data_IF_171988020325
#
_entry.id   IF_171988020325
#
_cell.length_a   1.000
_cell.length_b   1.000
_cell.length_c   1.000
_cell.angle_alpha   90.00
_cell.angle_beta   90.00
_cell.angle_gamma   90.00
#
_symmetry.space_group_name_H-M   'P 1'
#
loop_
_entity.id
_entity.type
_entity.pdbx_description
1 polymer ?
#
# COMPACT_ATOMS: atom_id res chain seq x y z
N UNK A 1 -27.48 -83.00 9.18
CA UNK A 1 -26.46 -81.14 9.09
C UNK A 1 -25.03 -81.29 9.69
N UNK A 2 -24.32 -81.18 8.58
CA UNK A 2 -22.99 -81.09 8.67
C UNK A 2 -21.92 -80.51 8.89
N UNK A 3 -21.22 -80.50 10.26
CA UNK A 3 -19.55 -81.18 10.25
C UNK A 3 -19.00 -79.73 9.71
N UNK A 4 -18.02 -79.54 10.52
CA UNK A 4 -16.18 -79.19 10.40
C UNK A 4 -15.46 -78.21 9.45
N UNK A 5 -14.68 -77.44 10.26
CA UNK A 5 -13.49 -76.59 9.78
C UNK A 5 -12.28 -78.05 9.71
N UNK A 6 -11.75 -77.56 8.25
CA UNK A 6 -10.48 -77.07 8.79
C UNK A 6 -9.69 -76.26 7.41
N UNK A 7 -8.78 -75.32 7.61
CA UNK A 7 -6.91 -75.33 7.14
C UNK A 7 -6.77 -75.53 5.51
N UNK A 8 -5.95 -74.77 5.11
CA UNK A 8 -4.63 -74.74 4.35
C UNK A 8 -4.19 -75.76 3.40
N UNK A 9 -4.24 -75.67 1.73
CA UNK A 9 -2.45 -76.13 1.57
C UNK A 9 -2.83 -75.34 0.05
N UNK A 10 -2.03 -74.44 -0.60
CA UNK A 10 -0.30 -75.75 -1.15
C UNK A 10 -0.99 -75.80 -2.56
N UNK A 11 0.14 -74.62 -3.43
CA UNK A 11 0.37 -75.23 -4.93
C UNK A 11 0.88 -74.34 -5.87
N UNK A 12 1.84 -74.79 -6.21
CA UNK A 12 3.18 -74.33 -7.14
C UNK A 12 2.33 -73.99 -8.90
N UNK A 13 3.05 -73.01 -9.27
CA UNK A 13 3.03 -73.30 -11.02
C UNK A 13 4.16 -71.59 -11.68
N UNK A 14 4.87 -71.92 -11.58
CA UNK A 14 5.97 -70.85 -12.64
C UNK A 14 5.20 -70.77 -14.24
N UNK A 15 5.95 -69.99 -15.00
CA UNK A 15 6.19 -68.66 -15.67
C UNK A 15 5.47 -68.10 -16.65
N UNK A 16 5.19 -66.80 -17.04
CA UNK A 16 4.96 -66.18 -18.30
C UNK A 16 5.90 -65.57 -18.96
N UNK A 17 6.31 -65.42 -19.77
CA UNK A 17 7.60 -65.28 -20.72
C UNK A 17 6.89 -63.66 -21.41
N UNK A 18 8.52 -62.49 -21.26
CA UNK A 18 8.30 -61.87 -22.88
C UNK A 18 7.65 -61.36 -23.30
N UNK A 19 7.89 -59.74 -22.66
CA UNK A 19 7.52 -58.81 -23.55
C UNK A 19 8.39 -57.37 -23.12
N UNK A 20 9.60 -57.60 -24.07
CA UNK A 20 9.78 -56.11 -23.85
C UNK A 20 9.09 -54.70 -24.75
N UNK A 21 8.80 -54.01 -24.26
CA UNK A 21 8.70 -52.82 -24.97
C UNK A 21 9.59 -52.08 -25.55
N UNK A 22 9.88 -51.84 -26.49
CA UNK A 22 10.75 -51.01 -27.08
C UNK A 22 10.61 -49.75 -27.15
N UNK A 23 11.05 -48.80 -26.82
CA UNK A 23 10.91 -47.17 -26.52
C UNK A 23 11.30 -47.06 -28.44
N UNK A 24 10.28 -45.82 -29.08
CA UNK A 24 11.21 -45.74 -30.32
C UNK A 24 12.59 -44.49 -30.04
N UNK A 25 13.32 -44.37 -30.65
CA UNK A 25 14.44 -43.72 -30.54
C UNK A 25 14.36 -42.11 -30.81
N UNK A 26 14.62 -41.41 -30.01
CA UNK A 26 14.77 -40.02 -30.26
C UNK A 26 15.34 -39.37 -31.25
N UNK A 27 14.61 -38.03 -31.52
CA UNK A 27 14.99 -37.20 -33.10
C UNK A 27 16.49 -36.43 -32.54
N UNK A 28 17.23 -36.82 -34.18
CA UNK A 28 18.62 -35.70 -33.59
C UNK A 28 18.49 -34.46 -33.20
N UNK A 29 19.38 -33.86 -32.39
CA UNK A 29 19.63 -32.41 -32.16
C UNK A 29 20.39 -31.82 -33.37
N UNK A 30 19.92 -30.85 -33.94
CA UNK A 30 20.53 -30.01 -35.07
C UNK A 30 19.81 -28.73 -34.42
N UNK A 31 21.01 -28.13 -34.14
CA UNK A 31 21.92 -26.39 -34.44
C UNK A 31 21.88 -26.51 -35.66
N UNK A 32 21.69 -25.09 -36.02
CA UNK A 32 22.89 -23.63 -35.89
C UNK A 32 21.63 -22.52 -36.07
N UNK A 33 21.82 -21.97 -35.80
CA UNK A 33 22.80 -20.42 -35.91
C UNK A 33 23.20 -19.56 -35.17
N UNK A 34 24.56 -19.14 -35.42
CA UNK A 34 25.05 -17.47 -34.85
C UNK A 34 24.24 -16.44 -35.12
N UNK A 35 24.05 -15.70 -34.25
CA UNK A 35 23.63 -13.94 -34.07
C UNK A 35 24.77 -13.46 -33.40
N UNK A 36 25.49 -12.94 -34.74
CA UNK A 36 26.54 -11.59 -34.84
C UNK A 36 25.65 -10.61 -34.94
N UNK A 37 25.84 -9.75 -33.74
CA UNK A 37 26.08 -7.79 -34.04
C UNK A 37 27.45 -7.61 -33.74
N UNK A 38 28.10 -6.31 -34.05
CA UNK A 38 26.99 -5.50 -34.16
C UNK A 38 27.41 -4.95 -34.99
N UNK A 39 26.72 -3.58 -36.18
CA UNK A 39 27.30 -2.75 -36.80
C UNK A 39 26.46 -1.66 -37.35
N UNK A 40 26.31 -0.45 -36.51
CA UNK A 40 25.54 0.99 -37.05
C UNK A 40 26.79 1.85 -37.46
N UNK A 41 26.79 1.73 -38.56
CA UNK A 41 27.81 2.35 -39.65
C UNK A 41 27.18 4.05 -39.60
N UNK A 42 28.59 4.83 -39.49
CA UNK A 42 28.14 6.59 -39.28
C UNK A 42 27.63 7.04 -40.56
N UNK A 43 27.02 8.20 -40.53
CA UNK A 43 26.79 9.75 -41.37
C UNK A 43 26.71 9.13 -42.61
N UNK A 44 26.23 10.46 -43.35
CA UNK A 44 25.31 12.10 -42.87
C UNK A 44 24.18 12.25 -44.13
N UNK A 45 23.69 12.80 -44.07
CA UNK A 45 22.54 13.56 -44.93
C UNK A 45 21.44 14.40 -44.67
N UNK A 46 21.93 16.38 -44.51
CA UNK A 46 21.50 17.38 -44.53
C UNK A 46 20.25 17.19 -45.73
N UNK A 47 18.57 17.75 -45.29
CA UNK A 47 17.69 18.19 -45.64
C UNK A 47 16.91 19.03 -44.64
N UNK A 48 16.36 20.38 -44.76
CA UNK A 48 16.41 21.24 -45.93
C UNK A 48 14.69 21.88 -46.12
N UNK A 49 14.45 22.41 -44.81
CA UNK A 49 12.82 23.49 -45.21
C UNK A 49 12.61 24.35 -46.20
N UNK A 50 11.98 24.56 -46.95
CA UNK A 50 11.34 25.84 -47.08
C UNK A 50 9.98 26.32 -46.93
N UNK A 51 9.74 27.17 -46.99
CA UNK A 51 8.51 27.94 -46.38
C UNK A 51 7.58 28.40 -47.23
N UNK A 52 6.22 28.85 -46.55
CA UNK A 52 5.56 29.80 -47.71
C UNK A 52 4.31 29.09 -47.98
N UNK A 53 2.85 29.14 -47.70
CA UNK A 53 2.17 30.56 -47.48
C UNK A 53 0.56 30.24 -47.67
N UNK A 54 -0.38 30.75 -46.30
CA UNK A 54 -1.78 31.03 -46.23
C UNK A 54 -2.30 31.67 -47.87
N UNK A 55 -3.58 31.88 -47.94
CA UNK A 55 -4.58 31.81 -46.89
C UNK A 55 -6.36 31.37 -46.63
N UNK A 56 -6.88 31.84 -45.56
CA UNK A 56 -7.75 32.62 -45.42
C UNK A 56 -8.91 32.38 -44.52
N UNK A 57 -9.45 33.16 -43.61
CA UNK A 57 -10.89 33.67 -42.68
C UNK A 57 -11.48 32.73 -42.08
N UNK A 58 -11.01 32.94 -40.70
CA UNK A 58 -12.03 33.52 -39.83
C UNK A 58 -13.52 33.44 -39.10
N UNK A 59 -14.19 33.32 -38.09
CA UNK A 59 -13.95 34.10 -36.95
C UNK A 59 -13.81 33.50 -35.79
N UNK A 60 -12.35 34.02 -34.62
CA UNK A 60 -13.06 34.36 -32.88
C UNK A 60 -13.64 33.47 -32.08
N UNK A 61 -12.63 32.88 -30.94
CA UNK A 61 -12.53 33.68 -29.59
C UNK A 61 -11.58 33.76 -29.32
N UNK A 62 -11.41 34.25 -28.13
CA UNK A 62 -10.22 34.86 -27.60
C UNK A 62 -9.41 34.28 -26.59
N UNK A 63 -8.48 33.92 -26.28
CA UNK A 63 -7.69 33.40 -25.22
C UNK A 63 -6.61 34.17 -25.01
N UNK A 64 -6.14 34.84 -23.74
CA UNK A 64 -5.26 35.63 -23.71
C UNK A 64 -3.96 34.71 -22.65
N UNK A 65 -2.68 34.76 -23.68
CA UNK A 65 -1.53 34.31 -23.16
C UNK A 65 -1.13 35.30 -22.32
N UNK A 66 -0.49 34.91 -21.24
CA UNK A 66 0.66 35.61 -20.55
C UNK A 66 1.90 35.51 -20.82
N UNK A 67 2.67 36.60 -21.51
CA UNK A 67 3.87 36.91 -21.55
C UNK A 67 4.89 36.22 -20.20
N UNK A 68 5.97 35.67 -20.33
CA UNK A 68 6.84 35.58 -19.41
C UNK A 68 8.50 36.46 -20.06
N UNK A 69 8.64 37.75 -19.02
CA UNK A 69 9.53 38.23 -19.06
C UNK A 69 10.65 37.93 -17.87
N UNK A 70 11.69 37.29 -18.70
CA UNK A 70 13.16 37.30 -17.02
C UNK A 70 13.57 38.78 -17.07
N UNK A 71 14.01 39.48 -15.67
CA UNK A 71 14.46 39.75 -15.31
C UNK A 71 15.51 39.59 -14.17
N UNK A 72 16.65 39.58 -14.40
CA UNK A 72 17.49 39.21 -13.40
C UNK A 72 18.05 40.74 -12.68
N UNK A 73 17.92 40.81 -11.25
CA UNK A 73 18.88 42.05 -10.43
C UNK A 73 19.18 41.50 -8.94
N UNK A 74 20.71 41.91 -9.23
CA UNK A 74 21.57 41.57 -8.29
C UNK A 74 21.30 42.24 -6.90
N UNK A 75 20.87 41.51 -5.58
CA UNK A 75 20.97 41.74 -4.37
C UNK A 75 20.38 40.54 -3.52
N UNK A 76 21.19 39.71 -3.07
CA UNK A 76 20.47 38.48 -2.45
C UNK A 76 20.05 38.88 -0.96
N UNK A 77 18.79 39.20 -0.63
CA UNK A 77 18.59 38.68 0.44
C UNK A 77 17.12 39.38 0.41
N UNK A 78 15.61 38.29 0.94
CA UNK A 78 14.78 39.10 1.65
C UNK A 78 13.99 37.55 2.41
N UNK A 79 13.56 38.24 3.95
CA UNK A 79 13.10 38.16 4.55
C UNK A 79 11.72 38.53 4.49
N UNK A 80 10.63 37.71 4.69
CA UNK A 80 9.21 37.81 4.36
C UNK A 80 8.50 37.16 5.66
N UNK A 81 7.72 38.27 6.02
CA UNK A 81 6.82 39.12 7.35
C UNK A 81 5.38 38.55 6.36
N UNK A 82 4.62 38.39 7.10
CA UNK A 82 2.97 38.04 6.27
C UNK A 82 2.47 39.55 6.81
N UNK A 83 1.68 40.61 5.65
CA UNK A 83 0.80 41.74 6.24
C UNK A 83 -0.65 40.52 5.95
N UNK A 84 -1.90 40.77 6.74
CA UNK A 84 -3.02 40.16 6.78
C UNK A 84 -3.60 41.65 5.91
N UNK A 85 -4.68 41.25 5.01
CA UNK A 85 -5.66 42.06 5.07
C UNK A 85 -7.19 41.50 4.72
N UNK A 86 -7.92 41.48 5.37
CA UNK A 86 -8.92 40.30 5.24
C UNK A 86 -10.01 41.27 5.81
N UNK A 87 -10.83 42.26 4.59
CA UNK A 87 -12.16 42.85 5.63
C UNK A 87 -13.20 42.18 4.75
N UNK A 88 -13.81 41.43 5.39
CA UNK A 88 -15.33 41.18 4.89
C UNK A 88 -16.73 41.22 6.11
N UNK A 89 -17.64 41.45 5.45
CA UNK A 89 -18.45 42.29 6.44
C UNK A 89 -19.59 40.88 7.32
N UNK A 90 -19.96 41.40 8.38
CA UNK A 90 -21.14 40.21 9.00
C UNK A 90 -21.94 41.25 8.88
N UNK A 91 -23.39 40.42 8.74
CA UNK A 91 -24.70 41.23 8.51
C UNK A 91 -25.03 40.86 9.89
N UNK A 92 -25.90 41.97 10.12
CA UNK A 92 -26.74 42.07 11.74
C UNK A 92 -28.41 41.66 10.95
N UNK A 93 -28.72 41.34 11.85
CA UNK A 93 -30.26 41.16 11.92
C UNK A 93 -30.41 39.51 13.91
N UNK A 94 -30.99 40.36 14.08
CA UNK A 94 -32.83 41.25 14.55
C UNK A 94 -32.56 40.66 16.55
N UNK A 95 -32.98 42.11 16.99
CA UNK A 95 -33.91 41.77 17.83
C UNK A 95 -34.08 41.02 19.23
N UNK A 96 -35.22 41.19 20.43
CA UNK A 96 -35.30 42.48 21.56
C UNK A 96 -35.57 41.81 22.49
N UNK A 97 -35.52 42.73 23.48
CA UNK A 97 -36.54 42.66 24.98
C UNK A 97 -37.08 41.49 25.72
N UNK A 98 -36.55 41.49 27.23
CA UNK A 98 -38.33 42.12 28.02
C UNK A 98 -37.74 42.11 29.34
N UNK A 99 -38.78 43.00 30.54
CA UNK A 99 -38.54 43.26 31.37
C UNK A 99 -38.39 42.23 33.05
N UNK A 100 -37.79 42.70 34.05
CA UNK A 100 -38.23 42.88 35.41
C UNK A 100 -38.99 41.71 36.21
N UNK A 101 -38.44 41.03 37.12
CA UNK A 101 -39.55 40.72 38.38
C UNK A 101 -38.67 41.47 39.88
N UNK A 102 -39.51 42.28 40.66
CA UNK A 102 -38.79 42.59 41.88
C UNK A 102 -38.65 41.99 42.80
N UNK A 103 -37.66 41.63 44.02
CA UNK A 103 -37.79 41.23 45.07
C UNK A 103 -37.37 41.67 46.55
N UNK A 104 -37.17 42.48 47.92
CA UNK A 104 -36.79 43.06 48.09
C UNK A 104 -36.67 42.28 49.92
N UNK A 105 -35.50 43.17 50.73
CA UNK A 105 -35.93 43.24 52.06
C UNK A 105 -34.31 42.96 52.61
N UNK A 106 -33.34 44.09 53.04
CA UNK A 106 -33.56 45.00 54.50
C UNK A 106 -32.31 44.57 54.91
N UNK A 107 -31.43 45.03 55.45
CA UNK A 107 -31.14 45.48 56.83
C UNK A 107 -29.74 45.93 57.04
N UNK A 108 -29.58 46.84 57.78
CA UNK A 108 -28.08 47.90 57.35
C UNK A 108 -27.30 47.43 59.07
N UNK A 109 -26.70 47.96 59.58
CA UNK A 109 -25.29 48.97 58.82
C UNK A 109 -23.37 48.70 60.01
N UNK A 110 -22.91 48.61 59.64
CA UNK A 110 -21.45 49.29 60.41
C UNK A 110 -20.30 48.47 60.04
N UNK A 111 -19.12 49.66 59.70
CA UNK A 111 -17.68 48.92 59.61
C UNK A 111 -16.92 49.85 58.42
N UNK A 112 -16.05 50.56 58.78
CA UNK A 112 -15.31 51.40 57.95
C UNK A 112 -13.86 50.84 57.70
N UNK A 113 -13.60 51.65 56.01
CA UNK A 113 -12.94 50.21 54.89
C UNK A 113 -11.04 50.56 55.95
N UNK A 114 -10.70 49.16 55.36
CA UNK A 114 -9.20 48.80 55.00
C UNK A 114 -8.85 48.87 53.85
N UNK A 115 -7.16 49.53 53.45
CA UNK A 115 -6.96 49.68 51.87
C UNK A 115 -6.12 48.56 52.58
N UNK A 116 -6.09 47.78 51.47
CA UNK A 116 -5.29 46.21 50.84
C UNK A 116 -4.68 46.82 49.64
N UNK A 117 -3.08 46.79 49.96
CA UNK A 117 -2.39 47.66 48.74
C UNK A 117 -2.39 46.38 47.76
N UNK A 118 -2.67 46.75 45.99
CA UNK A 118 -1.98 45.97 45.03
C UNK A 118 -0.59 45.38 45.13
N UNK A 119 -0.75 44.16 45.83
CA UNK A 119 0.99 43.56 45.16
C UNK A 119 0.54 42.77 43.70
N UNK A 120 1.24 43.68 42.98
CA UNK A 120 1.48 43.08 41.60
C UNK A 120 2.65 41.81 41.91
N UNK A 121 2.10 40.49 41.68
CA UNK A 121 3.04 39.45 42.01
C UNK A 121 2.89 39.33 40.69
N UNK A 122 4.47 39.31 39.88
CA UNK A 122 5.19 38.70 38.69
C UNK A 122 4.89 37.25 38.40
N UNK A 123 3.69 36.80 37.72
CA UNK A 123 3.71 35.63 36.69
C UNK A 123 5.06 35.02 36.53
N UNK A 124 5.41 34.55 36.97
CA UNK A 124 6.85 33.59 36.93
C UNK A 124 6.36 32.99 35.19
N UNK A 125 7.13 33.29 34.36
CA UNK A 125 6.45 32.47 33.01
C UNK A 125 7.14 31.07 33.49
N UNK A 126 6.54 29.94 33.31
CA UNK A 126 6.48 28.84 33.10
C UNK A 126 7.09 28.53 32.14
N UNK A 127 8.29 28.55 31.44
CA UNK A 127 8.96 28.27 30.31
C UNK A 127 8.07 26.43 30.07
N UNK A 128 7.33 26.16 29.34
CA UNK A 128 7.24 25.04 28.58
C UNK A 128 8.44 24.44 28.11
N UNK A 129 9.16 23.91 28.80
CA UNK A 129 10.23 23.04 28.08
C UNK A 129 9.34 21.94 28.02
N UNK A 130 8.96 22.05 26.63
CA UNK A 130 8.05 20.93 25.94
C UNK A 130 10.05 19.66 26.13
N UNK A 131 9.89 18.69 26.97
CA UNK A 131 11.02 17.89 27.14
C UNK A 131 10.67 16.92 25.75
N UNK A 132 11.87 17.66 24.89
CA UNK A 132 12.69 16.75 24.45
C UNK A 132 13.02 14.98 24.42
N UNK A 133 11.57 14.56 25.11
CA UNK A 133 11.93 13.16 25.59
C UNK A 133 12.17 12.62 23.88
N UNK A 134 14.12 12.02 24.30
CA UNK A 134 14.79 11.67 23.11
C UNK A 134 13.84 10.77 21.98
N UNK A 135 13.46 10.47 21.17
CA UNK A 135 12.31 9.93 19.95
C UNK A 135 13.73 8.98 19.82
N UNK A 136 13.30 7.32 20.30
CA UNK A 136 14.24 6.32 20.36
C UNK A 136 13.75 5.70 19.04
N UNK A 137 14.92 6.14 17.74
CA UNK A 137 14.37 5.73 16.77
C UNK A 137 14.29 4.27 17.20
N UNK A 138 13.24 3.23 16.03
CA UNK A 138 13.23 2.38 15.96
C UNK A 138 12.29 1.87 17.66
N UNK A 139 11.53 2.39 18.31
CA UNK A 139 10.92 1.82 19.41
C UNK A 139 10.57 0.07 19.27
N UNK A 140 10.52 -0.13 20.86
CA UNK A 140 9.93 -1.71 21.00
C UNK A 140 8.47 -1.64 20.27
N UNK A 141 7.90 -2.80 19.18
CA UNK A 141 6.82 -3.23 18.85
C UNK A 141 5.63 -4.05 19.52
N UNK A 142 4.92 -4.33 19.05
CA UNK A 142 3.39 -4.98 19.34
C UNK A 142 4.00 -6.20 18.89
N UNK A 143 4.76 -6.31 17.51
CA UNK A 143 5.12 -7.83 16.91
C UNK A 143 6.11 -8.25 16.68
N UNK A 144 6.41 -9.35 16.71
CA UNK A 144 7.99 -9.92 16.26
C UNK A 144 7.87 -9.71 14.56
N UNK A 145 7.25 -9.69 13.87
CA UNK A 145 7.04 -10.13 12.65
C UNK A 145 6.07 -8.63 11.86
N UNK A 146 6.20 -8.13 10.81
CA UNK A 146 5.15 -7.59 9.91
C UNK A 146 5.17 -8.43 8.57
N UNK A 147 4.16 -8.95 8.00
CA UNK A 147 3.76 -9.26 6.51
C UNK A 147 3.28 -8.46 5.55
N UNK A 148 4.14 -7.79 5.12
CA UNK A 148 3.54 -6.64 4.30
C UNK A 148 2.75 -7.30 3.12
N UNK A 149 1.80 -6.86 2.71
CA UNK A 149 0.84 -7.99 1.27
C UNK A 149 0.65 -6.97 0.63
N UNK A 150 0.76 -7.15 -0.62
CA UNK A 150 -0.19 -5.82 -1.53
C UNK A 150 -0.77 -6.95 -3.06
N UNK A 151 -1.92 -6.92 -3.46
CA UNK A 151 -1.77 -8.11 -4.40
C UNK A 151 -2.39 -7.32 -5.99
N UNK A 152 -1.87 -7.56 -7.24
CA UNK A 152 -2.59 -7.11 -8.30
C UNK A 152 -3.61 -8.44 -8.77
N UNK A 153 -4.43 -7.71 -9.45
CA UNK A 153 -5.59 -8.45 -9.88
C UNK A 153 -6.28 -8.23 -10.92
N UNK A 154 -7.10 -9.31 -11.78
CA UNK A 154 -7.60 -9.31 -13.11
C UNK A 154 -8.61 -8.03 -12.91
N UNK A 155 -8.42 -6.88 -13.87
CA UNK A 155 -9.00 -5.67 -13.93
C UNK A 155 -9.69 -5.09 -15.43
N UNK A 156 -10.46 -4.22 -15.48
CA UNK A 156 -10.84 -3.54 -16.87
C UNK A 156 -11.54 -2.63 -16.56
N UNK A 157 -12.10 -1.83 -17.62
CA UNK A 157 -12.58 -0.37 -17.42
C UNK A 157 -13.67 -0.30 -18.66
N UNK A 158 -14.82 -0.78 -18.56
CA UNK A 158 -15.28 -0.90 -17.39
C UNK A 158 -15.12 -2.18 -16.14
N UNK A 159 -14.84 -2.54 -15.04
CA UNK A 159 -14.39 -3.57 -13.96
C UNK A 159 -14.99 -4.79 -14.60
N UNK A 160 -14.18 -5.79 -14.25
CA UNK A 160 -14.74 -7.06 -14.68
C UNK A 160 -15.32 -7.88 -13.71
N UNK A 161 -15.65 -8.56 -13.31
CA UNK A 161 -16.49 -9.65 -12.50
C UNK A 161 -16.34 -11.15 -12.67
N UNK A 162 -15.89 -11.81 -11.71
CA UNK A 162 -15.02 -11.96 -10.34
C UNK A 162 -14.04 -10.99 -10.65
N UNK A 163 -13.24 -10.40 -9.90
CA UNK A 163 -11.40 -9.96 -10.30
C UNK A 163 -10.91 -11.13 -9.38
N UNK A 164 -9.83 -11.88 -10.15
CA UNK A 164 -8.76 -12.80 -9.61
C UNK A 164 -7.36 -12.43 -9.28
N UNK A 165 -6.83 -12.42 -8.06
CA UNK A 165 -5.57 -12.19 -7.40
C UNK A 165 -5.05 -13.00 -8.84
N UNK A 166 -3.73 -11.98 -9.20
CA UNK A 166 -2.68 -12.92 -10.44
C UNK A 166 -1.36 -12.33 -9.73
N UNK A 167 -1.00 -11.66 -8.63
CA UNK A 167 0.39 -11.63 -8.21
C UNK A 167 -0.36 -11.90 -6.38
N UNK A 168 0.57 -12.43 -5.76
CA UNK A 168 0.85 -13.04 -4.35
C UNK A 168 2.27 -12.46 -3.83
N UNK A 169 2.45 -11.31 -3.57
CA UNK A 169 3.62 -10.73 -2.93
C UNK A 169 3.51 -10.75 -1.03
N UNK A 170 4.38 -11.21 0.08
CA UNK A 170 4.38 -11.27 0.99
C UNK A 170 6.00 -10.48 1.67
N UNK A 171 6.40 -9.65 2.04
CA UNK A 171 7.45 -9.57 2.86
C UNK A 171 7.59 -9.52 3.94
N UNK A 172 8.12 -10.73 5.07
CA UNK A 172 8.52 -10.58 5.88
C UNK A 172 9.31 -9.56 6.61
N UNK A 173 8.94 -8.73 7.37
CA UNK A 173 9.86 -7.60 8.15
C UNK A 173 10.03 -7.88 9.43
N UNK A 174 11.22 -8.03 9.51
CA UNK A 174 11.98 -7.70 10.86
C UNK A 174 11.01 -6.74 12.08
N UNK A 175 10.11 -7.37 13.17
CA UNK A 175 9.28 -6.26 14.03
C UNK A 175 10.07 -5.14 14.81
N UNK A 176 11.92 -5.15 14.67
CA UNK A 176 12.14 -3.80 15.63
C UNK A 176 12.59 -3.06 14.86
N UNK A 177 13.09 -3.66 13.53
CA UNK A 177 14.09 -2.76 12.81
C UNK A 177 13.44 -2.70 11.11
N UNK A 178 12.29 -3.44 11.04
CA UNK A 178 11.99 -3.17 9.54
C UNK A 178 12.49 -3.89 8.39
N UNK A 179 13.90 -4.74 8.39
CA UNK A 179 14.37 -4.98 7.59
C UNK A 179 13.79 -6.20 7.37
N UNK A 180 13.60 -6.41 5.73
CA UNK A 180 13.15 -7.41 5.06
C UNK A 180 13.96 -8.72 5.53
N UNK A 181 13.67 -10.05 5.88
CA UNK A 181 14.11 -11.40 6.56
C UNK A 181 14.06 -12.21 5.77
N UNK A 182 12.53 -12.01 4.78
CA UNK A 182 12.24 -13.11 3.92
C UNK A 182 11.12 -13.11 2.89
N UNK A 183 11.06 -13.58 1.51
CA UNK A 183 9.80 -13.20 0.74
C UNK A 183 9.35 -14.24 0.50
N UNK A 184 8.03 -14.02 0.34
CA UNK A 184 7.16 -15.01 -0.62
C UNK A 184 6.59 -14.22 -1.94
N UNK A 185 6.49 -14.83 -3.35
CA UNK A 185 6.31 -13.75 -4.36
C UNK A 185 5.83 -15.15 -5.47
N UNK A 186 4.89 -15.10 -5.62
CA UNK A 186 4.06 -16.04 -6.68
C UNK A 186 3.61 -15.27 -7.45
N UNK A 187 3.35 -15.11 -8.66
CA UNK A 187 1.95 -14.74 -9.94
C UNK A 187 1.07 -16.22 -9.54
N UNK A 188 -0.08 -15.98 -10.32
CA UNK A 188 -1.58 -16.85 -10.08
C UNK A 188 -2.54 -16.67 -11.37
N UNK A 189 -2.21 -18.44 -11.83
CA UNK A 189 -3.44 -17.86 -12.94
C UNK A 189 -4.76 -18.04 -12.73
N UNK A 190 -5.20 -16.69 -13.49
CA UNK A 190 -6.89 -17.04 -12.91
C UNK A 190 -7.43 -18.03 -14.43
N UNK A 191 -8.63 -18.62 -13.64
CA UNK A 191 -9.37 -19.37 -14.10
C UNK A 191 -11.46 -18.82 -15.06
N UNK A 192 -11.31 -17.71 -14.27
CA UNK A 192 -12.55 -16.90 -14.69
C UNK A 192 -12.42 -16.56 -16.45
N UNK A 193 -11.35 -15.12 -15.99
CA UNK A 193 -10.83 -14.17 -17.01
C UNK A 193 -9.41 -14.56 -16.71
N UNK A 194 -9.06 -15.88 -18.01
CA UNK A 194 -7.85 -16.29 -18.14
C UNK A 194 -6.90 -15.19 -18.95
N UNK A 195 -7.16 -14.65 -19.80
CA UNK A 195 -6.94 -13.93 -21.25
C UNK A 195 -6.76 -12.40 -19.93
N UNK A 196 -5.34 -11.58 -19.88
CA UNK A 196 -5.10 -10.74 -19.17
C UNK A 196 -5.89 -9.77 -20.32
N UNK A 197 -7.14 -8.47 -19.73
CA UNK A 197 -7.00 -7.35 -20.48
C UNK A 197 -5.62 -6.29 -20.58
N UNK A 198 -5.82 -5.98 -21.81
CA UNK A 198 -4.92 -4.65 -21.98
C UNK A 198 -4.35 -3.52 -20.85
N UNK A 199 -5.72 -3.25 -20.53
CA UNK A 199 -5.70 -2.41 -19.30
C UNK A 199 -4.99 -2.94 -18.20
N UNK A 200 -5.47 -4.24 -17.83
CA UNK A 200 -4.66 -4.88 -16.67
C UNK A 200 -3.25 -4.93 -17.05
N UNK A 201 -2.78 -5.31 -18.25
CA UNK A 201 -1.23 -5.29 -18.58
C UNK A 201 -0.38 -3.98 -18.02
N UNK A 202 -1.22 -3.27 -19.16
CA UNK A 202 -0.47 -1.61 -18.84
C UNK A 202 -0.51 -1.18 -17.54
N UNK A 203 -1.64 -1.09 -16.87
CA UNK A 203 -1.62 -1.10 -15.07
C UNK A 203 -0.36 -1.33 -14.71
N UNK A 204 -0.51 -3.14 -14.38
CA UNK A 204 -0.26 -4.01 -13.22
C UNK A 204 1.96 -3.95 -13.83
N UNK A 205 1.68 -3.87 -15.27
CA UNK A 205 2.81 -4.19 -15.98
C UNK A 205 3.16 -6.56 -16.09
N UNK A 206 1.88 -6.87 -15.42
CA UNK A 206 2.07 -8.51 -15.64
C UNK A 206 1.29 -9.10 -17.33
N UNK A 207 2.59 -9.28 -17.81
CA UNK A 207 2.39 -10.05 -18.86
C UNK A 207 1.46 -11.49 -18.72
N UNK A 208 0.79 -12.01 -20.00
CA UNK A 208 0.28 -12.97 -20.37
C UNK A 208 1.03 -13.96 -19.61
N UNK A 209 2.07 -14.66 -20.22
CA UNK A 209 3.43 -15.42 -20.35
C UNK A 209 3.80 -15.30 -18.77
N UNK A 210 3.34 -14.39 -17.88
CA UNK A 210 3.50 -14.42 -16.29
C UNK A 210 2.90 -15.10 -15.99
N UNK A 211 1.60 -15.69 -16.01
CA UNK A 211 0.28 -16.30 -15.46
C UNK A 211 0.04 -17.30 -15.83
N UNK A 212 0.75 -17.52 -17.12
CA UNK A 212 0.29 -18.82 -17.84
C UNK A 212 1.29 -20.38 -17.43
N UNK A 213 0.42 -21.06 -17.04
CA UNK A 213 1.00 -21.64 -16.15
C UNK A 213 1.53 -21.83 -15.11
N UNK A 214 1.18 -20.96 -14.26
CA UNK A 214 1.32 -20.56 -12.72
C UNK A 214 -0.16 -21.39 -11.87
N UNK A 215 0.81 -21.80 -10.78
CA UNK A 215 -0.65 -22.63 -9.50
C UNK A 215 -2.18 -22.01 -9.80
N UNK A 216 -2.76 -22.18 -9.42
CA UNK A 216 -4.15 -21.92 -8.86
C UNK A 216 -4.42 -21.00 -7.36
N UNK A 217 -4.90 -20.06 -7.21
CA UNK A 217 -5.04 -19.43 -5.86
C UNK A 217 -4.97 -20.39 -4.90
N UNK A 218 -5.75 -21.28 -5.24
CA UNK A 218 -5.84 -22.43 -4.16
C UNK A 218 -4.26 -23.39 -3.54
N UNK A 219 -3.86 -22.97 -4.69
CA UNK A 219 -2.60 -23.93 -4.39
C UNK A 219 -1.14 -22.69 -3.97
N UNK A 220 -1.68 -21.62 -4.55
CA UNK A 220 -0.52 -20.50 -3.91
C UNK A 220 -0.65 -20.08 -2.32
N UNK A 221 -2.17 -20.57 -1.87
CA UNK A 221 -2.61 -19.96 -0.08
C UNK A 221 -2.06 -21.44 0.24
N UNK A 222 -1.95 -22.59 0.00
CA UNK A 222 -1.19 -23.96 0.46
C UNK A 222 0.22 -23.28 0.87
N UNK A 223 0.71 -23.07 -0.79
CA UNK A 223 2.33 -22.31 -0.59
C UNK A 223 2.19 -21.46 0.16
N UNK A 224 1.58 -20.55 0.81
CA UNK A 224 1.73 -19.42 1.82
C UNK A 224 1.80 -19.89 3.09
N UNK A 225 0.68 -21.34 3.54
CA UNK A 225 0.70 -21.55 4.39
C UNK A 225 1.81 -22.76 4.69
N UNK A 226 2.39 -23.00 4.01
CA UNK A 226 3.73 -24.04 4.19
C UNK A 226 5.23 -22.88 4.02
N UNK A 227 5.04 -21.63 3.26
CA UNK A 227 5.87 -20.55 3.68
C UNK A 227 5.41 -19.73 5.49
N UNK A 228 4.25 -19.96 5.75
CA UNK A 228 3.98 -19.30 7.53
C UNK A 228 4.64 -20.38 8.28
N UNK A 229 4.59 -21.27 7.55
CA UNK A 229 5.02 -22.58 8.75
C UNK A 229 6.86 -22.73 8.89
N UNK A 230 7.14 -22.61 7.43
CA UNK A 230 8.91 -22.91 7.49
C UNK A 230 9.17 -21.37 8.25
N UNK A 231 8.96 -20.44 8.02
CA UNK A 231 9.29 -19.07 8.50
C UNK A 231 8.82 -19.06 9.87
N UNK A 232 8.03 -19.82 10.89
CA UNK A 232 7.97 -19.88 12.16
C UNK A 232 6.77 -19.10 12.70
N UNK A 233 5.97 -18.18 11.51
CA UNK A 233 5.05 -17.67 12.03
C UNK A 233 3.30 -18.12 12.49
N UNK A 234 3.39 -19.41 12.84
CA UNK A 234 2.54 -20.36 12.81
C UNK A 234 2.97 -20.83 14.40
N UNK A 235 3.68 -20.26 14.82
CA UNK A 235 4.31 -20.69 16.20
C UNK A 235 3.45 -19.61 17.31
N UNK A 236 2.39 -20.16 18.49
CA UNK A 236 1.19 -19.34 18.97
C UNK A 236 2.27 -17.97 19.74
N UNK A 237 3.76 -18.10 20.28
CA UNK A 237 4.55 -17.20 20.96
C UNK A 237 4.70 -16.29 20.05
N UNK A 238 5.26 -17.23 18.79
CA UNK A 238 5.47 -15.55 17.47
C UNK A 238 4.34 -14.77 17.10
N UNK A 239 4.39 -13.62 17.30
CA UNK A 239 3.61 -12.44 16.76
C UNK A 239 3.42 -11.77 15.38
N UNK A 240 2.73 -12.02 14.71
CA UNK A 240 2.74 -11.31 13.43
C UNK A 240 1.62 -10.58 13.11
N UNK A 241 1.47 -9.39 11.92
CA UNK A 241 0.55 -8.98 11.31
C UNK A 241 0.45 -8.93 10.09
N UNK A 242 -0.34 -8.54 9.28
CA UNK A 242 -0.49 -8.00 7.91
C UNK A 242 -0.38 -6.45 7.52
N UNK A 243 0.16 -6.06 6.39
CA UNK A 243 0.21 -4.56 6.60
C UNK A 243 0.14 -4.70 4.81
N UNK A 244 -0.97 -3.92 4.96
CA UNK A 244 -1.49 -3.60 3.34
C UNK A 244 -1.59 -1.88 3.20
N UNK A 245 -1.51 -1.28 1.77
CA UNK A 245 -1.63 -0.03 1.68
C UNK A 245 -3.34 0.36 1.42
N UNK A 246 -3.80 0.31 2.50
CA UNK A 246 -5.68 0.26 2.06
C UNK A 246 -6.28 -0.94 2.79
N UNK A 247 -7.89 -1.19 2.89
CA UNK A 247 -8.81 -2.14 3.61
C UNK A 247 -8.88 -3.22 2.02
N UNK A 248 -8.49 -2.84 0.73
CA UNK A 248 -8.92 -3.71 -0.28
C UNK A 248 -8.63 -5.01 -0.28
N UNK A 249 -7.28 -5.23 -0.22
CA UNK A 249 -6.84 -6.47 -0.47
C UNK A 249 -7.74 -7.67 0.58
N UNK A 250 -7.09 -7.13 1.80
CA UNK A 250 -7.78 -8.30 2.60
C UNK A 250 -9.29 -8.31 3.46
N UNK A 251 -9.91 -7.22 3.10
CA UNK A 251 -11.00 -7.01 3.52
C UNK A 251 -12.67 -7.19 2.30
N UNK A 252 -11.91 -7.31 1.31
CA UNK A 252 -12.39 -7.35 -0.24
C UNK A 252 -12.34 -8.41 -0.95
N UNK A 253 -10.47 -8.08 -1.35
CA UNK A 253 -10.18 -9.32 -2.71
C UNK A 253 -10.39 -10.50 -1.85
N UNK A 254 -9.49 -10.93 -1.36
CA UNK A 254 -9.17 -12.20 -0.94
C UNK A 254 -10.34 -12.97 -0.32
N UNK A 255 -10.79 -12.43 0.95
CA UNK A 255 -12.13 -13.15 1.05
C UNK A 255 -13.16 -13.47 0.11
N UNK A 256 -13.51 -12.30 -0.68
CA UNK A 256 -14.17 -12.55 -2.09
C UNK A 256 -13.90 -13.58 -2.75
N UNK A 257 -12.94 -13.67 -3.36
CA UNK A 257 -12.25 -14.52 -3.99
C UNK A 257 -12.37 -16.34 -3.65
N UNK A 258 -11.51 -16.12 -2.39
CA UNK A 258 -12.65 -17.21 -1.64
C UNK A 258 -13.27 -17.93 -1.39
N UNK A 259 -14.44 -16.88 -0.87
CA UNK A 259 -15.99 -17.35 -0.93
C UNK A 259 -16.52 -17.89 -2.47
N UNK A 260 -15.95 -16.70 -3.63
CA UNK A 260 -16.69 -17.70 -4.78
C UNK A 260 -16.01 -18.72 -4.99
N UNK A 261 -14.80 -19.08 -4.62
CA UNK A 261 -13.95 -20.82 -5.12
C UNK A 261 -14.66 -21.63 -3.68
N UNK A 262 -15.22 -21.56 -2.93
CA UNK A 262 -15.37 -21.88 -1.24
C UNK A 262 -14.66 -22.67 -0.85
N UNK A 263 -13.05 -21.61 -0.47
CA UNK A 263 -12.14 -21.71 -0.10
C UNK A 263 -12.11 -21.12 1.27
N UNK A 264 -11.70 -21.62 2.46
CA UNK A 264 -11.77 -21.16 3.79
C UNK A 264 -10.63 -19.86 3.63
N UNK A 265 -11.10 -18.66 4.15
CA UNK A 265 -9.33 -17.80 4.77
C UNK A 265 -8.91 -17.84 5.92
N UNK A 266 -7.88 -18.00 6.15
CA UNK A 266 -6.89 -18.69 7.25
C UNK A 266 -6.96 -17.41 8.31
N UNK A 267 -6.96 -17.79 9.54
CA UNK A 267 -6.77 -16.68 10.51
C UNK A 267 -6.09 -15.43 10.78
N UNK A 268 -4.70 -15.98 10.22
CA UNK A 268 -4.04 -14.97 9.98
C UNK A 268 -3.84 -13.70 8.96
N UNK A 269 -4.87 -13.86 8.24
CA UNK A 269 -5.69 -13.19 7.02
C UNK A 269 -6.41 -11.73 7.78
N UNK A 270 -7.50 -12.61 8.79
CA UNK A 270 -8.39 -11.68 9.34
C UNK A 270 -8.17 -10.53 10.56
N UNK A 271 -6.28 -10.17 10.48
CA UNK A 271 -6.08 -9.51 11.09
C UNK A 271 -5.00 -8.11 10.44
N UNK A 272 -5.31 -7.02 10.16
CA UNK A 272 -4.50 -6.32 9.61
C UNK A 272 -4.05 -4.76 9.98
N UNK A 273 -3.18 -4.07 9.36
CA UNK A 273 -2.50 -2.86 9.46
C UNK A 273 -2.80 -1.88 8.29
N UNK A 274 -3.46 -1.08 8.00
CA UNK A 274 -3.56 0.11 6.80
C UNK A 274 -2.85 0.88 6.80
N UNK A 275 -1.59 0.91 6.16
CA UNK A 275 -0.92 1.80 5.72
C UNK A 275 -1.43 2.76 6.00
N UNK A 276 -2.44 3.88 5.05
CA UNK A 276 -2.83 4.82 4.79
C UNK A 276 -3.71 5.47 6.16
N UNK A 277 -3.74 4.50 7.25
CA UNK A 277 -4.32 4.66 8.24
C UNK A 277 -2.85 5.13 9.51
N UNK A 278 -2.03 4.11 9.30
CA UNK A 278 -1.15 4.61 10.20
C UNK A 278 -0.31 5.48 10.37
N UNK A 279 -0.09 6.28 8.65
CA UNK A 279 0.87 7.45 8.33
C UNK A 279 -0.37 8.26 8.54
N UNK A 280 -1.60 7.97 8.42
CA UNK A 280 -2.54 9.59 8.68
C UNK A 280 -2.12 9.86 10.26
N UNK A 281 -2.37 8.75 11.09
CA UNK A 281 -2.23 9.15 12.56
C UNK A 281 -0.56 9.56 12.76
N UNK A 282 0.87 9.05 11.97
CA UNK A 282 1.33 9.78 12.58
C UNK A 282 2.17 11.09 11.40
N UNK A 283 1.69 11.55 10.62
CA UNK A 283 1.50 12.91 9.98
C UNK A 283 0.66 13.56 10.15
N UNK A 284 -0.99 13.23 10.46
CA UNK A 284 -1.84 14.64 10.81
C UNK A 284 -2.13 14.57 9.11
N UNK A 285 -2.11 13.60 8.37
CA UNK A 285 -2.67 13.94 6.83
C UNK A 285 -2.55 12.47 6.07
N UNK A 286 -4.41 12.49 5.39
CA UNK A 286 -4.68 10.90 4.94
C UNK A 286 -3.94 11.28 3.36
N UNK A 287 -3.19 10.29 3.01
CA UNK A 287 -2.96 9.97 1.98
C UNK A 287 -3.93 9.31 0.94
N UNK A 288 -3.84 10.56 -0.17
CA UNK A 288 -5.77 10.04 -0.97
C UNK A 288 -5.05 9.49 -1.81
N UNK A 289 -3.75 9.42 -2.75
CA UNK A 289 -2.72 8.74 -3.67
C UNK A 289 -2.23 7.55 -2.93
N UNK A 290 -2.53 7.02 -2.23
CA UNK A 290 -1.61 5.84 -1.64
C UNK A 290 -0.06 5.82 -1.05
N UNK A 291 0.65 5.09 -2.06
CA UNK A 291 2.11 4.84 -1.85
C UNK A 291 2.74 6.47 -2.37
N UNK A 292 2.49 6.93 -3.21
CA UNK A 292 2.80 7.98 -3.95
C UNK A 292 3.04 9.26 -3.13
N UNK A 293 1.81 9.77 -2.32
CA UNK A 293 1.45 10.44 -1.41
C UNK A 293 2.67 10.42 -0.26
N UNK A 294 2.37 9.27 0.52
CA UNK A 294 3.35 8.53 1.96
C UNK A 294 4.65 8.69 1.22
N UNK A 295 5.12 8.33 0.08
CA UNK A 295 6.46 8.58 -0.44
C UNK A 295 7.11 9.98 -0.48
N UNK A 296 5.56 11.00 -1.22
CA UNK A 296 6.28 12.32 -1.23
C UNK A 296 6.17 12.75 -0.07
N UNK A 297 4.92 13.06 1.03
CA UNK A 297 5.46 13.22 2.61
C UNK A 297 6.60 12.72 3.44
N UNK A 298 7.24 11.50 2.90
CA UNK A 298 8.52 11.36 3.75
C UNK A 298 9.68 11.81 3.08
N UNK A 299 9.70 12.41 1.61
CA UNK A 299 10.35 12.52 0.97
C UNK A 299 11.51 11.36 0.52
N UNK A 300 10.70 10.56 0.26
CA UNK A 300 11.36 8.84 -0.56
C UNK A 300 10.87 8.85 -1.89
N UNK A 301 11.93 8.40 -2.69
CA UNK A 301 12.03 7.87 -3.88
C UNK A 301 11.09 6.81 -3.89
N UNK A 302 10.38 6.42 -5.07
CA UNK A 302 9.57 5.30 -5.59
C UNK A 302 10.18 4.10 -5.57
N UNK A 303 10.03 2.87 -5.14
CA UNK A 303 11.18 2.03 -5.55
C UNK A 303 10.40 1.14 -6.47
N UNK A 304 11.01 0.74 -7.40
CA UNK A 304 10.68 -0.21 -8.86
C UNK A 304 9.50 0.40 -9.51
N UNK A 305 8.63 -0.03 -9.31
CA UNK A 305 7.43 0.09 -11.27
C UNK A 305 6.04 0.43 -9.84
N UNK A 306 5.08 1.32 -10.21
CA UNK A 306 3.75 1.26 -9.54
C UNK A 306 3.03 0.24 -10.04
N UNK A 307 1.88 -0.35 -9.42
CA UNK A 307 0.94 -1.24 -9.33
C UNK A 307 2.06 -2.69 -9.55
N UNK A 308 2.99 -2.72 -9.47
CA UNK A 308 3.49 -4.43 -9.14
C UNK A 308 3.47 -4.21 -8.01
N UNK A 309 3.36 -5.28 -7.30
CA UNK A 309 2.71 -5.95 -6.44
C UNK A 309 3.82 -6.25 -5.37
N UNK A 310 5.40 -6.43 -6.09
CA UNK A 310 6.26 -7.15 -5.31
C UNK A 310 6.88 -5.21 -4.71
N UNK A 311 7.42 -4.46 -5.58
CA UNK A 311 7.46 -3.37 -5.81
C UNK A 311 6.98 -2.67 -4.85
N UNK A 312 5.34 -2.49 -4.65
CA UNK A 312 4.51 -2.34 -4.16
C UNK A 312 4.66 -2.13 -2.38
N UNK A 313 5.09 -3.58 -2.15
CA UNK A 313 5.38 -3.95 -1.04
C UNK A 313 6.70 -3.62 -0.58
N UNK A 314 7.69 -3.19 -1.29
CA UNK A 314 9.23 -2.92 -0.94
C UNK A 314 8.46 -0.91 -0.39
N UNK A 315 7.77 -0.05 -1.06
CA UNK A 315 7.31 0.66 -0.77
C UNK A 315 6.85 0.77 0.35
N UNK A 316 6.07 -0.20 0.90
CA UNK A 316 5.19 -0.24 2.21
C UNK A 316 6.25 -0.16 3.38
N UNK A 317 7.20 -1.28 3.34
CA UNK A 317 8.30 -1.66 4.29
C UNK A 317 9.36 -0.09 4.45
N UNK A 318 9.58 0.24 3.28
CA UNK A 318 10.29 1.60 3.13
C UNK A 318 9.55 2.70 4.18
N UNK A 319 8.05 3.08 3.93
CA UNK A 319 7.31 3.68 4.38
C UNK A 319 7.76 3.09 6.03
N UNK A 320 7.20 2.05 6.22
CA UNK A 320 7.05 1.42 7.58
C UNK A 320 8.59 1.65 8.14
N UNK A 321 9.35 1.60 7.67
CA UNK A 321 11.07 1.69 8.25
C UNK A 321 11.12 3.14 8.56
N UNK A 322 10.83 4.13 7.71
CA UNK A 322 11.00 5.25 8.09
C UNK A 322 9.72 6.15 8.93
N UNK A 323 8.65 5.54 9.49
CA UNK A 323 8.11 5.98 10.45
C UNK A 323 8.18 4.77 11.74
N UNK A 324 8.92 3.91 11.50
CA UNK A 324 9.68 3.39 12.79
C UNK A 324 10.89 4.23 13.45
N UNK A 325 11.40 4.50 12.46
CA UNK A 325 12.82 5.52 12.66
C UNK A 325 12.73 6.89 13.21
N UNK A 326 11.36 7.26 12.89
CA UNK A 326 10.18 8.68 13.97
C UNK A 326 9.94 8.10 15.09
N UNK A 327 9.78 7.11 15.62
CA UNK A 327 9.29 6.47 16.60
C UNK A 327 7.86 6.04 16.60
N UNK A 328 7.59 5.82 15.43
CA UNK A 328 5.61 5.44 15.37
C UNK A 328 6.03 3.88 16.18
N UNK A 329 4.98 3.34 16.59
CA UNK A 329 4.08 2.27 16.87
C UNK A 329 3.18 1.58 16.21
N UNK A 330 3.46 0.83 15.29
CA UNK A 330 1.97 0.16 14.47
C UNK A 330 1.43 -0.90 15.00
N UNK A 331 -0.24 -0.86 15.10
CA UNK A 331 -1.03 -0.95 15.81
C UNK A 331 -2.35 -1.31 14.71
N UNK A 332 -2.70 -2.44 15.01
CA UNK A 332 -4.03 -3.28 14.17
C UNK A 332 -5.00 -1.81 14.00
N UNK A 333 -5.38 -1.79 12.53
CA UNK A 333 -6.30 -1.22 12.20
C UNK A 333 -7.68 -2.06 11.49
N UNK A 334 -7.69 -2.97 11.16
CA UNK A 334 -9.18 -3.64 10.85
C UNK A 334 -9.71 -4.13 12.24
N UNK A 335 -10.94 -3.74 11.73
CA UNK A 335 -12.22 -4.25 12.77
C UNK A 335 -11.76 -5.72 13.23
N UNK A 336 -12.28 -6.25 14.14
CA UNK A 336 -12.43 -7.71 15.17
C UNK A 336 -13.63 -7.96 13.82
N UNK A 337 -12.94 -9.54 12.87
CA UNK A 337 -14.02 -10.13 12.25
C UNK A 337 -15.39 -10.52 13.26
#
# INVERSE_FOLDING_TARGET
MATASPAADGGRGRPWEGGLVSWPPAPPLTLPWTWMGPSWGQHPGHWGFPVLTEPSASPAASLGIFEVRRVLDASGCSMLAPLQTGAARFSSYLLSRARKVLGSHLFSPCGVPEFCSISTRKLAAHGFGASMAAMVSFPPQRYHYFLVLDFEATCDKPQIHPQEIIEFPILKLNGRTMEIESTFHMYVQPVVHPQLTPFCTELTGIIQAMVDGQPSLQQVLERVDEWMAKEGLLDPNVKSIFVTCGDWDLKVMLPGQCQYLGLPVADYFKQWINLKKAYSFAMGCWPKNGLLDMNKGLSLQHIGRPHSGIDDCKNIANIMKTLAYRGFIFKQTSKPF
#
